data_IF_536473335201
#
_entry.id   IF_536473335201
#
_cell.length_a   1.000
_cell.length_b   1.000
_cell.length_c   1.000
_cell.angle_alpha   90.00
_cell.angle_beta   90.00
_cell.angle_gamma   90.00
#
_symmetry.space_group_name_H-M   'P 1'
#
loop_
_entity.id
_entity.type
_entity.pdbx_description
1 polymer ?
#
# COMPACT_ATOMS: atom_id res chain seq x y z
N UNK A 1 -5.27 58.24 26.19
CA UNK A 1 -3.69 57.72 26.31
C UNK A 1 -4.23 56.50 25.35
N UNK A 2 -3.58 56.13 24.09
CA UNK A 2 -3.20 54.88 23.01
C UNK A 2 -1.77 54.35 23.48
N UNK A 3 -1.98 52.97 24.05
CA UNK A 3 -1.37 52.19 24.46
C UNK A 3 -0.22 51.93 23.18
N UNK A 4 0.64 52.61 23.51
CA UNK A 4 2.23 51.94 22.47
C UNK A 4 2.89 50.70 22.74
N UNK A 5 2.89 49.88 21.73
CA UNK A 5 3.01 48.38 21.74
C UNK A 5 4.58 48.70 21.54
N UNK A 6 5.20 47.90 22.13
CA UNK A 6 6.85 47.92 21.43
C UNK A 6 6.82 46.75 20.57
N UNK A 7 7.70 47.09 19.60
CA UNK A 7 7.82 46.19 18.34
C UNK A 7 9.42 46.04 17.65
N UNK A 8 9.92 44.85 17.21
CA UNK A 8 11.06 44.69 17.18
C UNK A 8 11.30 43.20 16.37
N UNK A 9 12.23 43.76 15.09
CA UNK A 9 11.93 42.59 14.52
C UNK A 9 13.63 41.02 14.31
N UNK A 10 13.31 40.56 15.41
CA UNK A 10 14.45 40.10 15.87
C UNK A 10 15.48 38.77 14.55
N UNK A 11 13.95 38.30 13.91
CA UNK A 11 14.43 37.09 12.74
C UNK A 11 14.76 37.35 11.47
N UNK A 12 14.89 38.84 11.02
CA UNK A 12 15.23 39.58 9.92
C UNK A 12 13.74 39.67 9.27
N UNK A 13 13.68 40.52 7.97
CA UNK A 13 12.46 40.19 7.01
C UNK A 13 11.96 39.31 6.94
N UNK A 14 10.56 39.31 6.53
CA UNK A 14 9.85 38.35 6.18
C UNK A 14 9.09 38.29 4.87
N UNK A 15 9.28 37.56 4.15
CA UNK A 15 8.66 37.34 2.96
C UNK A 15 7.46 36.25 3.13
N UNK A 16 6.56 36.62 2.50
CA UNK A 16 5.18 35.83 2.75
C UNK A 16 5.38 35.25 0.78
N UNK A 17 5.92 34.76 0.23
CA UNK A 17 5.62 34.02 -0.94
C UNK A 17 4.37 33.82 -1.30
N UNK A 18 3.48 33.73 -2.62
CA UNK A 18 2.60 33.15 -2.75
C UNK A 18 2.75 32.01 -3.52
N UNK A 19 2.01 31.01 -3.05
CA UNK A 19 2.10 29.62 -3.52
C UNK A 19 0.94 29.06 -4.22
N UNK A 20 0.72 29.03 -5.39
CA UNK A 20 -0.20 28.51 -5.78
C UNK A 20 -0.47 26.72 -5.82
N UNK A 21 -0.87 26.23 -5.23
CA UNK A 21 -0.92 24.63 -5.34
C UNK A 21 -1.25 23.93 -6.48
N UNK A 22 -2.14 24.77 -6.80
CA UNK A 22 -2.99 24.10 -8.69
C UNK A 22 -1.55 23.32 -9.56
N UNK A 23 -0.66 24.32 -9.32
CA UNK A 23 0.35 23.87 -10.61
C UNK A 23 1.42 22.62 -9.92
N UNK A 24 1.07 22.14 -8.66
CA UNK A 24 1.32 21.00 -8.20
C UNK A 24 0.96 19.34 -8.80
N UNK A 25 0.01 19.74 -8.98
CA UNK A 25 -0.58 18.52 -9.79
C UNK A 25 -0.68 18.05 -11.48
N UNK A 26 -0.88 17.04 -11.63
CA UNK A 26 -0.69 16.62 -13.08
C UNK A 26 -1.75 16.23 -13.67
N UNK A 27 -2.61 17.56 -14.05
CA UNK A 27 -4.06 17.20 -14.69
C UNK A 27 -4.56 16.33 -15.57
N UNK A 28 -3.28 15.64 -16.61
CA UNK A 28 -3.23 14.59 -17.33
C UNK A 28 -2.47 13.68 -17.24
N UNK A 29 -2.53 13.27 -15.63
CA UNK A 29 -2.25 12.07 -15.21
C UNK A 29 -3.55 10.90 -15.26
N UNK A 30 -3.02 9.59 -15.92
CA UNK A 30 -3.85 8.70 -16.19
C UNK A 30 -3.63 7.45 -15.15
N UNK A 31 -4.02 7.08 -14.30
CA UNK A 31 -3.00 5.24 -14.24
C UNK A 31 -2.66 4.43 -15.14
N UNK A 32 -1.72 3.85 -15.27
CA UNK A 32 -0.94 2.94 -16.21
C UNK A 32 -2.31 1.68 -15.75
N UNK A 33 -2.54 1.40 -17.23
CA UNK A 33 -3.42 0.12 -16.77
C UNK A 33 -2.82 -1.12 -17.25
N UNK A 34 -1.95 -1.33 -16.00
CA UNK A 34 -1.13 -2.17 -15.59
C UNK A 34 -1.96 -2.99 -14.01
N UNK A 35 -1.22 -4.42 -13.54
CA UNK A 35 -1.82 -4.41 -12.27
C UNK A 35 -0.95 -3.38 -11.18
N UNK A 36 -2.02 -4.01 -9.91
CA UNK A 36 -1.24 -3.32 -8.46
C UNK A 36 0.06 -3.32 -8.05
N UNK A 37 0.02 -4.55 -8.22
CA UNK A 37 1.82 -5.12 -7.87
C UNK A 37 2.68 -4.69 -8.73
N UNK A 38 2.11 -4.65 -10.02
CA UNK A 38 3.02 -3.95 -11.26
C UNK A 38 3.60 -2.31 -11.37
N UNK A 39 2.37 -1.79 -10.63
CA UNK A 39 2.41 -0.55 -10.62
C UNK A 39 3.95 -0.05 -9.50
N UNK A 40 3.46 -1.23 -8.59
CA UNK A 40 4.36 -1.83 -7.15
C UNK A 40 5.46 -1.64 -7.64
N UNK A 41 5.78 -2.76 -8.44
CA UNK A 41 6.71 -3.07 -8.57
C UNK A 41 8.04 -1.58 -9.48
N UNK A 42 7.36 -1.15 -10.50
CA UNK A 42 7.98 -0.25 -10.99
C UNK A 42 8.41 0.88 -10.78
N UNK A 43 7.53 1.46 -9.65
CA UNK A 43 8.02 2.66 -8.81
C UNK A 43 8.87 2.30 -7.66
N UNK A 44 9.07 0.83 -7.30
CA UNK A 44 9.91 0.25 -6.09
C UNK A 44 11.06 0.71 -6.62
N UNK A 45 11.39 0.43 -8.30
CA UNK A 45 12.66 0.05 -8.85
C UNK A 45 12.89 1.68 -9.21
N UNK A 46 12.04 2.79 -9.17
CA UNK A 46 12.61 3.96 -9.15
C UNK A 46 13.27 4.65 -8.05
N UNK A 47 12.52 3.93 -6.85
CA UNK A 47 12.79 4.22 -5.85
C UNK A 47 14.50 3.53 -5.21
N UNK A 48 15.06 2.48 -5.97
CA UNK A 48 16.26 1.90 -6.07
C UNK A 48 16.97 2.64 -6.96
N UNK A 49 16.82 3.19 -7.51
CA UNK A 49 17.44 3.76 -8.74
C UNK A 49 17.51 5.21 -7.88
N UNK A 50 17.03 6.17 -7.28
CA UNK A 50 17.23 7.03 -6.80
C UNK A 50 18.23 7.04 -5.71
N UNK A 51 18.31 5.64 -4.83
CA UNK A 51 19.14 5.75 -3.61
C UNK A 51 21.13 5.76 -3.98
N UNK A 52 20.91 5.47 -5.62
CA UNK A 52 22.13 5.63 -6.34
C UNK A 52 23.44 5.09 -5.34
N UNK A 53 24.46 5.26 -6.05
CA UNK A 53 25.80 4.70 -4.86
C UNK A 53 25.77 5.39 -3.06
N UNK A 54 25.94 3.92 -2.24
CA UNK A 54 25.96 4.32 -0.97
C UNK A 54 27.37 5.26 -0.70
N UNK A 55 27.01 6.95 0.37
CA UNK A 55 27.79 7.53 0.38
C UNK A 55 27.52 7.91 2.28
N UNK A 56 29.15 7.78 2.60
CA UNK A 56 28.65 8.53 4.12
C UNK A 56 28.58 10.19 4.54
N UNK A 57 27.53 10.71 3.56
CA UNK A 57 26.78 11.50 3.64
C UNK A 57 25.66 12.34 4.18
N UNK A 58 25.76 13.26 5.11
CA UNK A 58 23.95 14.02 5.68
C UNK A 58 22.97 13.68 4.95
N UNK A 59 23.41 14.01 3.29
CA UNK A 59 22.44 14.47 2.25
C UNK A 59 21.65 12.89 1.49
N UNK A 60 22.64 12.03 1.57
CA UNK A 60 22.49 10.49 1.34
C UNK A 60 21.95 9.71 2.90
N UNK A 61 21.92 10.20 3.89
CA UNK A 61 21.32 9.40 5.36
C UNK A 61 19.63 10.10 4.62
N UNK A 62 19.82 11.38 5.11
CA UNK A 62 18.27 12.11 4.97
C UNK A 62 17.89 11.19 3.28
N UNK A 63 17.93 11.06 2.00
CA UNK A 63 17.68 10.03 1.03
C UNK A 63 17.05 8.72 1.41
N UNK A 64 17.99 8.30 2.38
CA UNK A 64 17.54 6.69 2.57
C UNK A 64 16.60 7.19 3.28
N UNK A 65 16.12 7.74 4.26
CA UNK A 65 15.53 8.31 4.87
C UNK A 65 13.98 8.34 4.12
N UNK A 66 14.20 9.44 3.28
CA UNK A 66 13.12 9.63 2.14
C UNK A 66 12.55 8.23 1.46
N UNK A 67 13.66 7.84 0.97
CA UNK A 67 13.07 6.56 0.23
C UNK A 67 12.49 5.66 1.21
N UNK A 68 12.95 5.63 2.04
CA UNK A 68 12.27 4.17 3.34
C UNK A 68 10.43 4.97 3.40
N UNK A 69 10.53 6.31 3.73
CA UNK A 69 9.56 6.77 3.42
C UNK A 69 8.03 6.48 2.07
N UNK A 70 9.14 6.54 1.01
CA UNK A 70 8.58 5.92 -0.56
C UNK A 70 8.32 5.00 0.08
N UNK A 71 9.05 3.81 0.10
CA UNK A 71 8.58 2.20 0.34
C UNK A 71 7.57 1.99 1.17
N UNK A 72 7.12 2.52 2.20
CA UNK A 72 5.88 2.45 3.00
C UNK A 72 4.97 3.16 2.21
N UNK A 73 4.62 4.46 1.35
CA UNK A 73 3.68 4.46 0.70
C UNK A 73 3.39 3.85 -0.28
N UNK A 74 4.65 3.05 -1.32
CA UNK A 74 3.96 2.13 -2.16
C UNK A 74 3.34 1.13 -1.63
N UNK A 75 3.48 0.30 -0.58
CA UNK A 75 2.60 -0.49 0.14
C UNK A 75 1.10 -0.23 0.23
N UNK A 76 0.98 1.40 1.00
CA UNK A 76 -0.35 1.94 1.01
C UNK A 76 -0.90 2.23 -0.32
N UNK A 77 -0.23 2.33 -1.46
CA UNK A 77 -0.47 2.88 -2.87
C UNK A 77 -0.81 1.24 -3.37
N UNK A 78 -0.71 0.22 -3.19
CA UNK A 78 -0.95 -0.81 -3.06
C UNK A 78 -2.02 -1.31 -2.99
N UNK A 79 -2.21 -0.87 -1.81
CA UNK A 79 -2.98 -1.87 -0.86
C UNK A 79 -4.73 -0.93 -1.40
N UNK A 80 -4.59 0.57 -1.54
CA UNK A 80 -5.63 0.95 -1.90
C UNK A 80 -6.11 0.86 -3.42
N UNK A 81 -5.28 0.94 -4.16
CA UNK A 81 -5.24 0.24 -5.47
C UNK A 81 -6.40 -1.63 -5.86
N UNK A 82 -5.23 -2.11 -4.73
CA UNK A 82 -5.84 -3.85 -5.11
C UNK A 82 -7.49 -3.75 -4.93
N UNK A 83 -7.78 -2.93 -3.08
CA UNK A 83 -8.95 -2.80 -2.80
C UNK A 83 -10.33 -2.30 -4.00
N UNK A 84 -9.45 -1.02 -4.51
CA UNK A 84 -10.51 -0.48 -5.73
C UNK A 84 -10.73 -1.57 -6.76
N UNK A 85 -9.92 -2.49 -6.95
CA UNK A 85 -10.29 -3.18 -8.19
C UNK A 85 -10.87 -4.22 -7.95
N UNK A 86 -10.61 -4.69 -6.72
CA UNK A 86 -11.80 -6.09 -6.40
C UNK A 86 -13.17 -5.35 -6.40
N UNK A 87 -13.54 -4.20 -5.72
CA UNK A 87 -14.71 -3.31 -6.21
C UNK A 87 -15.17 -3.45 -7.00
N UNK A 88 -14.16 -2.72 -7.88
CA UNK A 88 -15.18 -2.87 -9.69
C UNK A 88 -15.55 -3.83 -10.15
N UNK A 89 -14.74 -4.89 -9.90
CA UNK A 89 -14.79 -6.35 -10.92
C UNK A 89 -16.07 -7.49 -10.05
N UNK A 90 -15.99 -7.21 -8.19
CA UNK A 90 -16.60 -8.31 -8.04
C UNK A 90 -17.59 -7.67 -7.18
N UNK A 91 -18.71 -8.01 -7.45
CA UNK A 91 -20.06 -7.65 -6.81
C UNK A 91 -20.55 -7.94 -5.36
N UNK A 92 -20.36 -9.13 -4.76
CA UNK A 92 -20.00 -9.77 -4.00
C UNK A 92 -19.54 -8.59 -2.62
N UNK A 93 -18.00 -8.26 -2.86
CA UNK A 93 -17.16 -7.83 -2.00
C UNK A 93 -17.78 -5.95 -2.50
N UNK A 94 -18.09 -5.58 -3.50
CA UNK A 94 -18.56 -4.21 -3.79
C UNK A 94 -20.07 -4.14 -2.98
N UNK A 95 -20.65 -4.93 -2.42
CA UNK A 95 -21.92 -5.21 -1.28
C UNK A 95 -21.03 -4.15 -0.07
N UNK A 96 -19.74 -5.11 0.61
CA UNK A 96 -19.83 -4.74 1.92
C UNK A 96 -19.55 -3.53 1.63
N UNK A 97 -19.32 -2.57 1.03
CA UNK A 97 -18.48 -1.45 0.82
C UNK A 97 -20.37 -0.59 1.02
N UNK A 98 -21.31 -1.02 0.67
CA UNK A 98 -22.66 -0.32 0.51
C UNK A 98 -22.91 0.81 1.67
N UNK A 99 -22.57 0.32 2.51
CA UNK A 99 -22.97 1.06 4.23
C UNK A 99 -21.45 2.13 4.52
N UNK A 100 -20.53 2.19 3.70
CA UNK A 100 -19.98 3.22 4.29
C UNK A 100 -19.84 4.59 3.20
N UNK A 101 -19.52 4.96 4.08
CA UNK A 101 -19.71 6.51 3.75
C UNK A 101 -18.92 7.68 2.48
N UNK A 102 -18.85 8.28 1.45
CA UNK A 102 -17.85 9.00 0.79
C UNK A 102 -18.10 10.02 1.11
N UNK A 103 -17.49 11.23 0.98
CA UNK A 103 -18.10 12.63 1.00
C UNK A 103 -18.31 12.85 -0.25
N UNK A 104 -19.21 14.23 0.16
CA UNK A 104 -20.50 14.69 -0.72
C UNK A 104 -19.61 15.21 -1.80
N UNK A 105 -18.46 15.73 -1.90
CA UNK A 105 -18.02 16.12 -3.19
C UNK A 105 -17.06 14.52 -4.14
N UNK A 106 -16.88 14.02 -3.25
CA UNK A 106 -16.44 12.58 -4.29
C UNK A 106 -17.65 12.15 -4.79
N UNK A 107 -18.68 12.31 -4.44
CA UNK A 107 -20.38 11.90 -5.37
C UNK A 107 -19.78 12.65 -6.38
N UNK A 108 -19.77 13.84 -6.31
CA UNK A 108 -20.06 14.86 -7.34
C UNK A 108 -18.77 15.05 -8.28
N UNK A 109 -17.53 14.43 -7.97
CA UNK A 109 -16.84 14.64 -8.63
C UNK A 109 -15.50 14.01 -9.01
N UNK A 110 -15.91 12.82 -9.23
CA UNK A 110 -15.32 11.14 -8.81
C UNK A 110 -16.25 10.83 -9.72
N UNK A 111 -15.19 10.12 -11.11
CA UNK A 111 -15.63 9.15 -11.85
C UNK A 111 -15.75 8.09 -11.46
N UNK A 112 -17.01 7.30 -11.75
CA UNK A 112 -17.52 6.08 -11.05
C UNK A 112 -15.84 5.30 -11.06
N UNK A 113 -15.38 5.04 -11.86
CA UNK A 113 -13.95 4.10 -11.51
C UNK A 113 -13.27 4.50 -10.54
N UNK A 114 -12.82 5.64 -10.39
CA UNK A 114 -12.13 6.12 -9.40
C UNK A 114 -13.13 6.23 -7.84
N UNK A 115 -14.12 6.66 -7.55
CA UNK A 115 -15.10 6.64 -6.73
C UNK A 115 -14.87 5.69 -5.34
N UNK A 116 -14.36 4.52 -5.56
CA UNK A 116 -13.81 3.56 -4.27
C UNK A 116 -12.62 4.19 -3.73
N UNK A 117 -11.96 5.04 -4.24
CA UNK A 117 -10.74 5.47 -3.31
C UNK A 117 -11.24 6.54 -2.13
N UNK A 118 -12.48 7.21 -2.78
CA UNK A 118 -13.06 7.95 -1.65
C UNK A 118 -13.18 7.01 -0.39
N UNK A 119 -13.46 5.84 -0.97
CA UNK A 119 -13.97 5.30 0.52
C UNK A 119 -12.81 4.63 1.37
N UNK A 120 -11.76 4.92 0.97
CA UNK A 120 -10.19 4.56 1.71
C UNK A 120 -9.89 5.90 1.95
N UNK A 121 -10.41 7.26 1.81
CA UNK A 121 -9.61 8.10 2.57
C UNK A 121 -9.35 8.40 3.53
N UNK A 122 -10.24 7.72 4.62
CA UNK A 122 -9.72 7.59 6.64
C UNK A 122 -9.36 6.14 6.13
N UNK A 123 -8.71 5.40 5.48
CA UNK A 123 -8.27 4.00 5.60
C UNK A 123 -6.87 4.53 6.13
N UNK A 124 -6.12 3.45 7.17
CA UNK A 124 -4.92 3.43 7.29
C UNK A 124 -4.05 2.63 6.60
N UNK A 125 -2.96 2.14 6.26
CA UNK A 125 -2.34 1.02 6.03
C UNK A 125 -0.73 1.17 6.75
N UNK A 126 -0.94 1.27 8.02
CA UNK A 126 -0.02 1.23 8.64
C UNK A 126 0.70 0.58 9.92
N UNK A 127 -0.25 -0.81 10.03
CA UNK A 127 -0.42 -2.07 10.99
C UNK A 127 -1.41 -2.91 10.91
N UNK A 128 -0.36 -4.20 10.74
CA UNK A 128 -1.21 -5.25 10.91
C UNK A 128 -2.70 -5.54 10.83
N UNK A 129 -3.02 -4.76 11.95
CA UNK A 129 -4.95 -4.57 12.51
C UNK A 129 -5.29 -4.04 11.38
N UNK A 130 -4.97 -2.87 10.74
CA UNK A 130 -5.60 -1.47 10.14
C UNK A 130 -5.79 -2.13 8.64
N UNK A 131 -4.71 -2.88 8.09
CA UNK A 131 -4.63 -3.76 6.38
C UNK A 131 -5.85 -4.66 7.36
N UNK A 132 -5.74 -5.49 7.82
CA UNK A 132 -6.57 -6.72 7.87
C UNK A 132 -8.15 -6.18 8.01
N UNK A 133 -8.51 -5.17 9.05
CA UNK A 133 -9.63 -4.40 9.03
C UNK A 133 -10.05 -3.88 8.14
N UNK A 134 -9.54 -3.08 7.19
CA UNK A 134 -9.94 -2.20 6.02
C UNK A 134 -10.24 -3.31 4.92
N UNK A 135 -9.33 -3.97 4.55
CA UNK A 135 -9.63 -5.33 3.39
C UNK A 135 -11.38 -5.75 3.87
N UNK A 136 -11.53 -6.74 5.24
CA UNK A 136 -12.96 -7.00 5.61
C UNK A 136 -13.63 -5.86 5.56
N UNK A 137 -13.44 -5.27 6.12
CA UNK A 137 -14.62 -3.73 5.95
C UNK A 137 -14.71 -3.18 4.50
N UNK A 138 -14.11 -3.32 3.53
CA UNK A 138 -14.78 -2.98 2.16
C UNK A 138 -14.83 -4.28 1.16
N UNK A 139 -14.25 -5.10 1.31
CA UNK A 139 -14.29 -6.31 0.55
C UNK A 139 -15.29 -7.17 1.37
N UNK A 140 -14.95 -7.80 2.49
CA UNK A 140 -15.64 -8.79 2.95
C UNK A 140 -14.81 -9.55 3.15
N UNK A 141 -13.58 -9.77 2.56
CA UNK A 141 -12.68 -10.67 2.50
C UNK A 141 -11.85 -10.63 4.05
N UNK A 142 -11.65 -12.28 4.31
CA UNK A 142 -11.18 -12.21 6.24
C UNK A 142 -10.36 -13.29 6.03
N UNK A 143 -9.16 -12.23 5.82
CA UNK A 143 -8.03 -13.15 6.03
C UNK A 143 -7.80 -14.09 7.49
N UNK A 144 -7.36 -15.27 7.65
CA UNK A 144 -7.46 -16.32 9.00
C UNK A 144 -6.11 -16.33 9.91
N UNK A 145 -5.92 -15.58 11.02
CA UNK A 145 -4.65 -15.17 11.12
C UNK A 145 -3.93 -17.06 11.28
N UNK A 146 -4.89 -17.60 11.40
CA UNK A 146 -4.25 -18.83 12.09
C UNK A 146 -3.89 -19.69 10.89
N UNK A 147 -4.71 -19.57 9.38
CA UNK A 147 -4.11 -20.59 8.43
C UNK A 147 -3.51 -19.44 7.50
N UNK A 148 -3.45 -18.27 7.39
CA UNK A 148 -2.68 -17.16 6.64
C UNK A 148 -1.21 -16.75 7.57
N UNK A 149 -0.56 -17.75 7.84
CA UNK A 149 0.96 -17.24 8.80
C UNK A 149 1.47 -16.62 8.57
N UNK A 150 2.12 -16.68 6.90
CA UNK A 150 2.87 -16.14 5.79
C UNK A 150 2.41 -14.84 5.72
N UNK A 151 1.45 -14.11 5.58
CA UNK A 151 0.87 -13.11 5.52
C UNK A 151 0.96 -12.31 6.90
N UNK A 152 0.34 -13.12 7.48
CA UNK A 152 0.59 -12.36 8.97
C UNK A 152 2.27 -12.06 9.87
N UNK A 153 2.90 -13.25 9.35
CA UNK A 153 4.37 -12.43 9.88
C UNK A 153 5.12 -11.73 9.07
N UNK A 154 4.37 -11.38 7.86
CA UNK A 154 5.05 -10.46 6.48
C UNK A 154 4.32 -8.92 7.22
N UNK A 155 3.24 -9.07 8.01
CA UNK A 155 2.29 -7.73 8.36
C UNK A 155 3.29 -7.46 9.57
N UNK A 156 3.46 -8.08 10.65
CA UNK A 156 3.81 -8.15 11.74
C UNK A 156 5.65 -7.36 11.63
N UNK A 157 6.19 -7.76 10.42
CA UNK A 157 7.65 -7.30 10.19
C UNK A 157 7.40 -5.55 9.55
N UNK A 158 6.29 -5.54 8.83
CA UNK A 158 6.06 -4.42 8.09
C UNK A 158 6.06 -3.11 9.65
N UNK A 159 4.77 -3.45 10.52
CA UNK A 159 4.89 -2.71 11.08
C UNK A 159 5.95 -1.96 12.02
N UNK A 160 6.60 -2.50 12.03
CA UNK A 160 7.76 -2.21 12.93
C UNK A 160 8.47 -1.30 12.11
N UNK A 161 8.54 -1.07 10.24
CA UNK A 161 9.02 0.00 9.32
C UNK A 161 8.04 0.96 9.57
N UNK A 162 6.64 0.64 9.42
CA UNK A 162 5.88 1.23 10.25
C UNK A 162 6.24 2.60 11.47
N UNK A 163 6.54 2.04 12.45
CA UNK A 163 7.13 2.88 13.34
C UNK A 163 8.73 3.58 13.50
N UNK A 164 9.35 3.23 12.15
CA UNK A 164 10.48 4.01 11.65
C UNK A 164 10.01 4.85 11.12
N UNK A 165 8.87 4.85 10.02
CA UNK A 165 8.30 6.13 9.35
C UNK A 165 7.95 7.13 10.33
N UNK A 166 7.33 6.63 11.49
CA UNK A 166 6.63 7.18 12.76
C UNK A 166 7.86 8.63 13.10
N UNK A 167 9.31 7.82 13.42
CA UNK A 167 10.22 8.82 14.04
C UNK A 167 10.97 9.45 13.21
N UNK A 168 10.40 9.19 11.55
CA UNK A 168 11.34 10.28 10.60
C UNK A 168 10.12 11.52 10.28
N UNK A 169 8.96 10.90 10.03
CA UNK A 169 8.13 12.06 10.04
C UNK A 169 8.10 13.06 11.06
N UNK A 170 7.29 12.40 12.26
CA UNK A 170 7.07 13.35 13.57
C UNK A 170 7.77 13.64 14.26
N UNK A 171 9.42 13.04 14.34
CA UNK A 171 10.25 13.94 15.38
C UNK A 171 11.78 14.28 14.37
N UNK A 172 11.77 14.30 13.31
CA UNK A 172 12.85 14.04 12.26
C UNK A 172 14.03 13.21 12.53
N UNK A 173 13.25 12.26 12.67
CA UNK A 173 14.68 10.75 12.76
C UNK A 173 14.53 10.62 14.30
N UNK A 174 14.28 11.41 15.27
CA UNK A 174 14.18 11.03 16.56
C UNK A 174 13.71 9.99 17.15
N UNK A 175 14.50 8.96 17.82
CA UNK A 175 13.59 7.43 18.47
C UNK A 175 13.16 8.17 19.76
N UNK A 176 11.46 8.29 19.48
CA UNK A 176 10.30 8.26 21.26
C UNK A 176 10.50 6.72 21.82
N UNK A 177 9.63 7.06 22.87
CA UNK A 177 9.28 6.35 23.67
C UNK A 177 7.65 5.87 23.42
N UNK A 178 6.83 6.44 22.31
CA UNK A 178 6.19 5.16 22.17
C UNK A 178 6.40 4.62 21.11
N UNK A 179 7.17 4.93 20.23
CA UNK A 179 8.25 3.98 19.37
C UNK A 179 8.84 2.85 19.91
N UNK A 180 9.61 2.91 20.70
CA UNK A 180 10.27 2.12 22.12
C UNK A 180 9.24 1.28 22.80
N UNK A 181 8.23 1.64 23.16
CA UNK A 181 7.29 0.18 23.28
C UNK A 181 7.08 -0.38 22.79
N UNK A 182 6.81 -0.40 21.37
CA UNK A 182 6.61 -0.81 20.34
C UNK A 182 7.24 -1.66 19.85
N UNK A 183 8.70 -1.22 19.55
CA UNK A 183 9.74 -1.99 18.93
C UNK A 183 10.30 -2.61 20.43
N UNK A 184 9.92 -2.86 21.67
CA UNK A 184 10.70 -3.21 23.05
C UNK A 184 11.63 -2.41 23.51
N UNK A 185 10.70 -1.83 24.59
CA UNK A 185 11.62 -0.85 25.10
C UNK A 185 12.84 -1.19 25.81
N UNK A 186 13.00 -2.43 26.79
CA UNK A 186 14.49 -2.99 27.44
C UNK A 186 15.43 -2.95 25.97
N UNK A 187 15.47 -3.50 25.10
CA UNK A 187 16.48 -2.53 23.96
C UNK A 187 17.22 -2.06 23.38
N UNK A 188 15.88 -0.93 23.49
CA UNK A 188 16.06 0.20 22.63
C UNK A 188 15.66 1.34 23.60
N UNK A 189 15.77 1.31 24.67
CA UNK A 189 15.80 2.60 25.71
C UNK A 189 17.54 3.16 25.51
N UNK A 190 18.27 2.81 25.46
CA UNK A 190 19.89 3.43 25.30
C UNK A 190 19.89 4.32 23.58
N UNK A 191 18.61 4.30 23.04
CA UNK A 191 18.15 4.90 22.03
C UNK A 191 17.68 5.90 22.03
N UNK A 192 16.86 6.28 23.29
CA UNK A 192 15.78 7.40 22.99
C UNK A 192 16.32 8.66 22.83
N UNK A 193 15.86 9.46 21.73
CA UNK A 193 16.14 10.96 21.81
C UNK A 193 17.06 10.55 20.75
N UNK A 194 17.92 9.91 20.21
CA UNK A 194 18.72 9.48 19.13
C UNK A 194 18.64 9.53 17.64
N UNK A 195 19.12 10.04 16.59
CA UNK A 195 18.74 10.52 15.20
C UNK A 195 18.57 8.96 14.47
N UNK A 196 17.86 8.27 14.29
CA UNK A 196 16.92 6.75 13.17
C UNK A 196 18.98 7.07 12.12
N UNK A 197 19.31 5.95 12.31
CA UNK A 197 20.55 6.14 10.86
C UNK A 197 20.46 4.39 10.04
N UNK A 198 19.82 4.75 8.80
CA UNK A 198 19.43 3.21 8.35
C UNK A 198 20.73 3.15 7.51
N UNK A 199 21.24 1.79 7.14
CA UNK A 199 22.66 1.95 6.41
C UNK A 199 21.87 0.96 5.12
N UNK A 200 22.68 1.03 4.27
CA UNK A 200 22.36 0.41 2.84
C UNK A 200 21.72 -0.82 2.90
N UNK A 201 22.00 -1.84 3.63
CA UNK A 201 21.62 -2.66 3.79
C UNK A 201 20.39 -3.22 4.57
N UNK A 202 20.37 -2.20 5.27
CA UNK A 202 19.04 -1.91 6.02
C UNK A 202 18.07 -1.24 4.77
N UNK A 203 18.18 -0.67 4.81
CA UNK A 203 17.45 -0.31 3.16
C UNK A 203 16.68 -1.15 2.46
N UNK A 204 17.48 -1.67 1.84
CA UNK A 204 17.43 -2.66 0.79
C UNK A 204 16.44 -4.48 1.85
N UNK A 205 16.88 -4.21 3.42
CA UNK A 205 16.11 -5.38 3.88
C UNK A 205 14.24 -4.59 4.10
N UNK A 206 14.27 -3.35 4.44
CA UNK A 206 13.17 -2.78 4.41
C UNK A 206 12.57 -2.79 3.40
N UNK A 207 13.19 -3.07 1.84
CA UNK A 207 12.26 -2.65 1.00
C UNK A 207 12.31 -4.39 0.82
N UNK A 208 12.62 -5.69 0.76
CA UNK A 208 12.46 -6.96 0.87
C UNK A 208 11.30 -6.65 1.63
N UNK A 209 11.03 -6.49 2.80
CA UNK A 209 9.66 -6.17 4.03
C UNK A 209 8.43 -6.03 2.98
N UNK A 210 8.56 -4.69 2.62
CA UNK A 210 7.67 -4.40 2.08
C UNK A 210 6.71 -5.12 1.02
N UNK A 211 8.15 -5.44 0.04
CA UNK A 211 7.67 -6.59 -0.60
C UNK A 211 7.37 -7.87 -0.92
N UNK A 212 7.64 -8.51 0.32
CA UNK A 212 6.62 -9.18 0.98
C UNK A 212 5.27 -9.24 1.21
N UNK A 213 5.00 -8.29 1.87
CA UNK A 213 3.58 -7.94 2.23
C UNK A 213 3.14 -7.57 1.04
N UNK A 214 3.12 -6.97 0.37
CA UNK A 214 2.50 -7.06 -1.10
C UNK A 214 2.68 -8.30 -1.99
N UNK A 215 3.17 -8.79 -2.02
CA UNK A 215 3.57 -10.21 -2.66
C UNK A 215 2.39 -11.35 -1.81
N UNK A 216 2.70 -11.66 -0.54
CA UNK A 216 1.14 -12.21 0.61
C UNK A 216 0.15 -11.79 0.61
N UNK A 217 -0.09 -10.25 0.61
CA UNK A 217 -1.18 -10.08 0.76
C UNK A 217 -2.15 -10.27 -1.02
N UNK A 218 -1.15 -9.90 -1.75
CA UNK A 218 -2.07 -10.03 -3.05
C UNK A 218 -2.32 -11.85 -3.45
N UNK A 219 -1.60 -12.99 -3.02
CA UNK A 219 -1.84 -13.93 -3.32
C UNK A 219 -2.45 -14.67 -2.34
N UNK A 220 -3.05 -13.85 -0.85
CA UNK A 220 -4.00 -14.32 0.00
C UNK A 220 -5.40 -14.25 -0.65
N UNK A 221 -5.24 -12.36 -0.87
CA UNK A 221 -6.79 -11.68 -1.40
C UNK A 221 -7.06 -12.90 -2.52
N UNK A 222 -6.02 -12.79 -3.67
CA UNK A 222 -6.73 -13.83 -5.08
C UNK A 222 -7.37 -14.95 -4.57
N UNK A 223 -6.26 -16.07 -3.75
CA UNK A 223 -7.44 -17.00 -3.25
C UNK A 223 -8.79 -17.20 -2.82
N UNK A 224 -8.72 -16.13 -1.73
CA UNK A 224 -10.20 -15.95 -0.96
C UNK A 224 -10.93 -15.25 -2.38
N UNK A 225 -10.88 -14.60 -3.26
CA UNK A 225 -11.76 -14.32 -4.18
C UNK A 225 -11.75 -15.75 -5.18
N UNK A 226 -10.52 -16.40 -5.58
CA UNK A 226 -11.33 -17.78 -6.07
C UNK A 226 -12.16 -18.41 -5.25
N UNK A 227 -11.74 -18.40 -4.03
CA UNK A 227 -13.05 -19.50 -3.00
C UNK A 227 -14.33 -18.76 -3.45
N UNK A 228 -14.60 -17.13 -3.13
CA UNK A 228 -15.73 -16.80 -3.09
C UNK A 228 -16.49 -17.15 -4.94
N UNK A 229 -15.87 -17.38 -6.05
CA UNK A 229 -16.22 -17.50 -7.07
C UNK A 229 -16.48 -18.65 -8.00
N UNK A 230 -16.04 -19.69 -6.85
CA UNK A 230 -16.38 -20.83 -7.22
C UNK A 230 -17.88 -21.22 -7.17
N UNK A 231 -18.23 -20.56 -5.79
CA UNK A 231 -19.57 -20.68 -5.52
C UNK A 231 -20.39 -19.73 -6.21
N UNK A 232 -20.52 -19.00 -7.00
CA UNK A 232 -20.87 -18.06 -7.61
C UNK A 232 -21.15 -18.19 -9.07
N UNK A 233 -20.24 -19.00 -9.66
CA UNK A 233 -20.47 -18.94 -10.99
C UNK A 233 -20.51 -20.73 -11.45
N UNK A 234 -21.29 -21.09 -12.69
CA UNK A 234 -21.24 -22.56 -13.74
C UNK A 234 -20.03 -22.45 -13.96
N UNK A 235 -18.67 -22.88 -13.20
CA UNK A 235 -17.61 -23.08 -14.06
C UNK A 235 -17.62 -24.78 -14.88
N UNK A 236 -17.17 -24.32 -16.37
CA UNK A 236 -17.70 -25.29 -17.15
C UNK A 236 -16.21 -26.18 -17.61
N UNK A 237 -14.65 -25.98 -16.44
CA UNK A 237 -13.99 -26.80 -16.77
C UNK A 237 -12.79 -26.77 -18.26
N UNK A 238 -13.88 -25.47 -19.25
CA UNK A 238 -13.06 -25.18 -20.50
C UNK A 238 -12.93 -23.74 -20.40
N UNK A 239 -11.72 -23.38 -20.23
CA UNK A 239 -10.84 -22.29 -20.17
C UNK A 239 -11.77 -21.41 -21.37
N UNK A 240 -11.78 -21.68 -22.51
CA UNK A 240 -12.57 -21.12 -23.88
C UNK A 240 -14.03 -20.35 -23.34
N UNK A 241 -14.54 -21.18 -22.81
CA UNK A 241 -15.96 -20.51 -22.18
C UNK A 241 -15.61 -19.95 -20.92
N UNK A 242 -14.64 -20.11 -19.59
CA UNK A 242 -14.73 -19.32 -18.32
C UNK A 242 -14.12 -18.11 -18.81
N UNK A 243 -13.08 -18.11 -19.79
CA UNK A 243 -12.07 -16.85 -19.71
C UNK A 243 -12.56 -15.62 -19.73
N UNK A 244 -14.03 -15.41 -19.97
CA UNK A 244 -14.49 -13.86 -20.05
C UNK A 244 -14.46 -13.48 -18.59
N UNK A 245 -15.30 -14.86 -17.51
CA UNK A 245 -15.35 -13.69 -15.86
C UNK A 245 -13.78 -14.55 -15.58
N UNK A 246 -13.25 -15.39 -15.67
CA UNK A 246 -12.14 -15.98 -15.09
C UNK A 246 -11.08 -14.86 -14.69
N UNK A 247 -10.54 -14.60 -16.27
CA UNK A 247 -9.61 -13.62 -16.39
C UNK A 247 -9.98 -11.96 -15.90
N UNK A 248 -11.07 -11.90 -15.30
CA UNK A 248 -11.04 -10.31 -14.98
C UNK A 248 -10.73 -10.29 -13.46
N UNK A 249 -11.07 -11.60 -12.83
CA UNK A 249 -10.42 -11.97 -11.57
C UNK A 249 -8.99 -11.99 -11.31
N UNK A 250 -8.39 -13.04 -12.21
CA UNK A 250 -6.67 -13.18 -12.81
C UNK A 250 -6.08 -12.03 -13.06
N UNK A 251 -6.85 -10.84 -13.59
CA UNK A 251 -6.14 -9.88 -14.54
C UNK A 251 -5.96 -8.66 -13.07
N UNK A 252 -6.44 -8.46 -11.84
CA UNK A 252 -6.48 -8.15 -10.69
C UNK A 252 -5.17 -8.20 -10.25
N UNK A 253 -4.76 -9.51 -10.36
CA UNK A 253 -3.47 -9.81 -9.38
C UNK A 253 -2.48 -10.50 -9.91
N UNK A 254 -2.37 -10.27 -11.86
CA UNK A 254 -1.06 -11.16 -12.35
C UNK A 254 -0.07 -10.02 -12.08
N UNK A 255 0.84 -10.54 -11.97
CA UNK A 255 2.50 -10.03 -11.64
C UNK A 255 3.28 -10.54 -13.32
N UNK A 256 3.34 -9.59 -14.06
CA UNK A 256 4.30 -9.72 -14.93
C UNK A 256 5.69 -9.55 -15.01
N UNK A 257 6.06 -9.24 -13.82
CA UNK A 257 7.42 -9.13 -12.84
C UNK A 257 7.48 -11.00 -12.87
N UNK A 258 6.75 -11.30 -12.09
CA UNK A 258 6.90 -12.69 -11.41
C UNK A 258 6.94 -13.73 -12.76
N UNK A 259 5.59 -13.34 -13.69
CA UNK A 259 5.01 -14.23 -15.09
C UNK A 259 5.36 -13.77 -16.50
N UNK A 260 6.00 -13.87 -17.27
CA UNK A 260 6.33 -13.08 -18.09
C UNK A 260 5.46 -13.40 -19.35
N UNK A 261 5.08 -14.56 -19.64
CA UNK A 261 4.45 -14.93 -20.25
C UNK A 261 2.33 -15.12 -19.68
N UNK A 262 2.06 -14.36 -19.91
CA UNK A 262 0.34 -13.70 -18.94
C UNK A 262 -1.01 -14.64 -19.72
N UNK A 263 -0.76 -15.36 -21.06
CA UNK A 263 -1.77 -16.35 -21.31
C UNK A 263 -1.33 -17.87 -20.75
N UNK A 264 0.10 -17.86 -20.55
CA UNK A 264 0.23 -19.22 -19.65
C UNK A 264 0.06 -19.42 -18.70
N UNK A 265 -0.01 -18.35 -17.75
CA UNK A 265 0.36 -18.08 -16.37
C UNK A 265 -1.44 -18.65 -16.05
N UNK A 266 -2.23 -17.84 -16.90
CA UNK A 266 -3.92 -17.49 -16.81
C UNK A 266 -3.89 -19.45 -16.95
N UNK A 267 -3.49 -19.90 -17.98
CA UNK A 267 -4.31 -21.25 -18.25
C UNK A 267 -3.89 -22.02 -17.15
N UNK A 268 -2.65 -22.16 -16.66
CA UNK A 268 -2.01 -22.83 -15.63
C UNK A 268 -2.98 -23.06 -14.19
N UNK A 269 -3.18 -21.41 -13.83
CA UNK A 269 -4.00 -20.79 -12.93
C UNK A 269 -5.32 -21.41 -13.08
N UNK A 270 -6.08 -21.40 -14.29
CA UNK A 270 -7.26 -21.73 -14.28
C UNK A 270 -7.45 -23.46 -14.06
N UNK A 271 -6.88 -24.02 -14.86
CA UNK A 271 -6.27 -25.66 -14.53
C UNK A 271 -6.47 -26.11 -12.62
N UNK A 272 -5.25 -25.28 -12.40
CA UNK A 272 -5.33 -25.56 -11.06
C UNK A 272 -6.83 -25.38 -10.20
N UNK A 273 -7.04 -23.91 -10.55
CA UNK A 273 -8.60 -23.63 -10.09
C UNK A 273 -9.58 -24.32 -10.25
N UNK A 274 -9.32 -25.73 -11.56
CA UNK A 274 -10.79 -26.32 -12.04
C UNK A 274 -10.21 -27.65 -11.16
N UNK A 275 -9.04 -28.09 -10.91
CA UNK A 275 -8.42 -29.17 -10.21
C UNK A 275 -9.34 -29.19 -8.83
N UNK A 276 -9.04 -28.07 -7.90
CA UNK A 276 -8.62 -27.81 -6.63
C UNK A 276 -10.49 -27.81 -6.47
N UNK A 277 -11.48 -27.16 -7.45
CA UNK A 277 -13.00 -27.78 -7.34
C UNK A 277 -13.43 -28.41 -7.17
N UNK A 278 -12.83 -29.88 -8.32
CA UNK A 278 -13.67 -30.57 -9.11
C UNK A 278 -14.11 -30.70 -10.43
N UNK A 279 -13.92 -29.00 -11.03
CA UNK A 279 -14.66 -28.65 -12.39
C UNK A 279 -14.15 -29.19 -13.10
N UNK A 280 -14.47 -30.22 -14.17
CA UNK A 280 -14.73 -31.03 -14.91
C UNK A 280 -14.82 -30.25 -16.79
#
# INVERSE_FOLDING_TARGET
MANKKFTYNISGPKVTPNINTIDFFDQHYEEPNITAIDIYNQKKDIHFRLLGEPQDSSEWKLLVNLVMLGFVSLVESYCRCIIRRILLVDKNAMSYSFKNNVSYAAAIYHKKEILPEALLEDASFISEKNILDTIKTFTGLSIDKQKSVSVIAALQKYEQICQLRHCIVHRSGLFGTKNALKLGLERHHLFLEKPIIISYEAIQSIASVCDNVVKEVNDELFNLLLDGIAEQYDWTGDLRKDKKIFSKYFDIFYSSVANPNRNEELKQCYYSFCQHFGFK
#
